data_IF_941252574645
#
_entry.id   IF_941252574645
#
_cell.length_a   1.000
_cell.length_b   1.000
_cell.length_c   1.000
_cell.angle_alpha   90.00
_cell.angle_beta   90.00
_cell.angle_gamma   90.00
#
_symmetry.space_group_name_H-M   'P 1'
#
loop_
_entity.id
_entity.type
_entity.pdbx_description
1 polymer ?
#
# COMPACT_ATOMS: atom_id res chain seq x y z
N UNK A 1 2.22 42.89 24.57
CA UNK A 1 1.89 43.01 23.41
C UNK A 1 2.51 41.05 23.14
N UNK A 2 1.48 40.37 23.22
CA UNK A 2 1.88 38.90 22.93
C UNK A 2 2.03 38.80 21.32
N UNK A 3 2.88 37.85 21.14
CA UNK A 3 3.12 37.36 20.06
C UNK A 3 2.02 36.28 19.36
N UNK A 4 1.16 36.42 18.48
CA UNK A 4 -0.04 35.32 18.07
C UNK A 4 0.88 34.23 17.52
N UNK A 5 1.20 33.21 18.11
CA UNK A 5 1.91 31.70 18.11
C UNK A 5 0.62 30.89 17.32
N UNK A 6 0.89 31.32 15.84
CA UNK A 6 -0.67 30.55 15.17
C UNK A 6 0.02 29.09 15.16
N UNK A 7 0.33 28.21 16.33
CA UNK A 7 -0.11 27.13 16.22
C UNK A 7 -1.07 26.16 14.73
N UNK A 8 0.24 25.09 14.18
CA UNK A 8 0.05 24.69 13.42
C UNK A 8 -1.26 23.57 14.23
N UNK A 9 -2.41 23.98 13.76
CA UNK A 9 -3.71 23.11 14.64
C UNK A 9 -3.97 21.65 13.76
N UNK A 10 -3.11 20.50 14.57
CA UNK A 10 -3.50 19.09 14.09
C UNK A 10 -4.55 18.32 14.98
N UNK A 11 -5.13 17.77 14.33
CA UNK A 11 -6.41 16.99 14.78
C UNK A 11 -6.50 15.34 14.96
N UNK A 12 -6.55 14.59 15.60
CA UNK A 12 -6.43 13.08 15.22
C UNK A 12 -8.16 12.96 14.30
N UNK A 13 -7.73 11.86 13.55
CA UNK A 13 -8.61 11.37 12.61
C UNK A 13 -8.62 9.93 12.57
N UNK A 14 -9.98 9.26 12.27
CA UNK A 14 -10.22 7.93 12.17
C UNK A 14 -10.93 7.34 11.49
N UNK A 15 -10.80 6.84 10.56
CA UNK A 15 -11.91 6.59 9.28
C UNK A 15 -11.69 4.98 9.54
N UNK A 16 -12.78 4.63 9.84
CA UNK A 16 -13.58 2.85 9.94
C UNK A 16 -14.04 2.77 8.44
N UNK A 17 -13.85 1.90 8.19
CA UNK A 17 -14.75 1.31 7.17
C UNK A 17 -15.08 -0.54 7.32
N UNK A 18 -16.68 -0.78 7.05
CA UNK A 18 -16.59 -2.00 8.01
C UNK A 18 -17.60 -2.86 6.99
N UNK A 19 -17.07 -3.80 6.60
CA UNK A 19 -18.14 -4.95 6.13
C UNK A 19 -18.53 -5.94 6.66
N UNK A 20 -19.71 -6.95 6.55
CA UNK A 20 -19.75 -8.09 7.22
C UNK A 20 -19.48 -9.45 6.64
N UNK A 21 -19.09 -10.20 7.85
CA UNK A 21 -18.41 -11.52 6.90
C UNK A 21 -19.58 -12.51 6.08
N UNK A 22 -18.71 -13.77 5.35
CA UNK A 22 -20.35 -13.94 4.79
C UNK A 22 -21.01 -14.59 5.83
N UNK A 23 -20.76 -15.24 6.78
CA UNK A 23 -21.03 -16.17 7.89
C UNK A 23 -22.07 -14.72 8.90
N UNK A 24 -21.74 -13.87 8.75
CA UNK A 24 -22.71 -13.02 9.50
C UNK A 24 -23.72 -12.13 9.02
N UNK A 25 -23.76 -12.20 6.94
CA UNK A 25 -24.75 -11.79 6.41
C UNK A 25 -25.50 -13.30 6.39
N UNK A 26 -25.23 -14.51 6.50
CA UNK A 26 -26.10 -15.60 6.52
C UNK A 26 -26.58 -15.76 7.65
N UNK A 27 -26.17 -15.12 8.67
CA UNK A 27 -26.57 -15.45 9.93
C UNK A 27 -28.08 -13.88 10.23
N UNK A 28 -27.89 -12.93 9.05
CA UNK A 28 -28.95 -12.08 9.49
C UNK A 28 -28.43 -10.89 9.99
N UNK A 29 -27.41 -10.71 10.01
CA UNK A 29 -26.61 -9.18 10.70
C UNK A 29 -26.38 -8.16 9.99
N UNK A 30 -26.90 -7.16 10.68
CA UNK A 30 -26.31 -5.76 9.86
C UNK A 30 -25.31 -4.90 10.66
N UNK A 31 -24.87 -3.78 10.14
CA UNK A 31 -24.11 -3.14 10.63
C UNK A 31 -25.16 -1.75 11.00
N UNK A 32 -26.21 -1.81 11.30
CA UNK A 32 -26.74 -0.78 11.38
C UNK A 32 -26.80 -1.35 12.79
N UNK A 33 -27.15 -2.83 13.51
CA UNK A 33 -27.32 -2.53 14.86
C UNK A 33 -26.17 -2.10 15.52
N UNK A 34 -24.91 -1.52 15.34
CA UNK A 34 -23.41 -1.31 15.63
C UNK A 34 -23.64 -0.11 16.05
N UNK A 35 -23.18 0.81 17.49
CA UNK A 35 -22.83 1.95 17.38
C UNK A 35 -21.36 2.46 17.04
N UNK A 36 -21.62 3.48 16.66
CA UNK A 36 -19.61 4.11 16.63
C UNK A 36 -19.04 4.02 17.49
N UNK A 37 -17.81 3.42 17.33
CA UNK A 37 -16.64 2.95 18.14
C UNK A 37 -16.94 1.85 19.28
N UNK A 38 -18.07 0.73 18.98
CA UNK A 38 -18.65 0.03 19.73
C UNK A 38 -17.28 -0.93 19.32
N UNK A 39 -17.00 -2.12 20.34
CA UNK A 39 -15.96 -3.52 19.66
C UNK A 39 -16.50 -3.61 18.47
N UNK A 40 -15.22 -4.13 17.64
CA UNK A 40 -15.72 -5.09 16.38
C UNK A 40 -16.39 -6.32 16.75
N UNK A 41 -17.17 -6.97 16.05
CA UNK A 41 -17.78 -7.90 16.09
C UNK A 41 -16.96 -9.08 15.47
N UNK A 42 -17.03 -10.59 15.62
CA UNK A 42 -16.61 -11.62 15.16
C UNK A 42 -16.96 -11.07 13.59
N UNK A 43 -18.39 -11.36 13.15
CA UNK A 43 -18.88 -10.99 11.93
C UNK A 43 -18.79 -9.48 10.81
N UNK A 44 -17.76 -8.58 11.69
CA UNK A 44 -17.56 -7.84 11.05
C UNK A 44 -16.27 -7.25 10.86
N UNK A 45 -15.63 -7.43 9.81
CA UNK A 45 -14.23 -6.92 9.10
C UNK A 45 -13.94 -5.55 8.95
N UNK A 46 -12.87 -4.81 8.83
CA UNK A 46 -12.73 -3.58 9.30
C UNK A 46 -11.66 -3.20 8.46
N UNK A 47 -11.52 -1.67 7.73
CA UNK A 47 -10.29 -0.88 7.68
C UNK A 47 -10.47 0.29 8.06
N UNK A 48 -9.59 0.19 8.79
CA UNK A 48 -9.15 1.74 9.64
C UNK A 48 -7.91 2.60 9.22
N UNK A 49 -7.92 3.29 8.71
CA UNK A 49 -7.32 4.84 8.53
C UNK A 49 -7.35 5.64 9.48
N UNK A 50 -6.06 5.43 10.33
CA UNK A 50 -5.27 6.22 11.40
C UNK A 50 -4.89 8.11 10.52
N UNK A 51 -5.33 9.10 10.65
CA UNK A 51 -4.55 10.20 10.05
C UNK A 51 -5.03 11.41 10.91
N UNK A 52 -4.14 12.21 9.88
CA UNK A 52 -4.29 13.66 11.49
C UNK A 52 -4.69 14.91 10.14
N UNK A 53 -5.68 15.35 11.12
CA UNK A 53 -6.23 16.37 10.43
C UNK A 53 -5.17 17.65 10.10
N UNK A 54 -5.19 18.46 8.93
CA UNK A 54 -3.78 19.32 9.23
C UNK A 54 -4.58 20.48 8.77
N UNK A 55 -4.47 21.82 9.98
CA UNK A 55 -4.62 23.13 8.97
C UNK A 55 -3.45 23.73 8.49
N UNK A 56 -3.58 24.56 7.22
CA UNK A 56 -2.71 24.97 6.57
C UNK A 56 -2.65 26.45 6.72
N UNK A 57 -1.96 27.11 7.34
CA UNK A 57 -2.09 28.64 7.56
C UNK A 57 -1.84 29.06 6.46
N UNK A 58 -2.51 30.47 6.35
CA UNK A 58 -1.87 31.30 5.30
C UNK A 58 -2.17 31.31 3.45
N UNK A 59 -3.62 30.94 3.79
CA UNK A 59 -4.30 30.73 2.52
C UNK A 59 -5.43 31.54 2.65
N UNK A 60 -6.29 32.56 1.82
CA UNK A 60 -7.84 32.95 1.92
C UNK A 60 -8.50 32.18 2.29
N UNK A 61 -8.82 31.18 2.50
CA UNK A 61 -8.99 29.97 2.24
C UNK A 61 -9.07 28.95 3.22
N UNK A 62 -9.48 28.48 4.48
CA UNK A 62 -9.19 27.76 5.28
C UNK A 62 -8.97 25.98 4.41
N UNK A 63 -7.85 25.97 4.05
CA UNK A 63 -7.34 24.71 3.37
C UNK A 63 -7.33 23.49 4.38
N UNK A 64 -7.89 22.64 4.76
CA UNK A 64 -7.64 21.34 5.62
C UNK A 64 -6.67 20.20 4.17
N UNK A 65 -5.82 19.73 5.08
CA UNK A 65 -5.10 18.17 4.42
C UNK A 65 -5.19 17.20 5.14
N UNK A 66 -5.17 16.11 4.94
CA UNK A 66 -5.48 14.57 5.30
C UNK A 66 -3.44 14.06 5.73
N UNK A 67 -3.59 13.92 6.21
CA UNK A 67 -2.28 12.96 6.79
C UNK A 67 -2.13 12.02 7.33
N UNK A 68 -2.11 10.37 6.51
CA UNK A 68 -2.03 9.29 6.67
C UNK A 68 -1.05 8.45 7.95
N UNK A 69 -1.19 8.36 8.76
CA UNK A 69 -0.50 7.98 9.75
C UNK A 69 -0.52 6.57 9.94
N UNK A 70 -1.08 5.69 9.63
CA UNK A 70 -0.90 4.41 9.69
C UNK A 70 -2.55 3.27 8.80
N UNK A 71 -2.75 2.67 8.72
CA UNK A 71 -3.66 1.37 7.97
C UNK A 71 -3.78 0.54 8.72
N UNK A 72 -4.49 0.04 9.27
CA UNK A 72 -4.85 -1.40 9.60
C UNK A 72 -6.12 -2.20 8.84
N UNK A 73 -5.68 -3.57 8.88
CA UNK A 73 -7.21 -4.42 8.43
C UNK A 73 -7.36 -5.10 9.17
N UNK A 74 -8.34 -5.19 9.24
CA UNK A 74 -8.97 -6.62 10.37
C UNK A 74 -10.08 -7.50 10.01
N UNK A 75 -9.49 -8.54 9.48
CA UNK A 75 -10.30 -9.60 9.16
C UNK A 75 -9.85 -10.91 9.81
N UNK A 76 -11.01 -12.13 10.20
CA UNK A 76 -11.38 -12.89 10.25
C UNK A 76 -10.24 -12.78 12.53
N UNK A 77 -10.90 -11.95 12.82
CA UNK A 77 -10.35 -11.66 14.35
C UNK A 77 -9.08 -11.24 14.31
N UNK A 78 -7.62 -11.39 13.30
CA UNK A 78 -6.56 -10.74 13.14
C UNK A 78 -6.85 -9.45 12.46
N UNK A 79 -5.71 -8.36 13.40
CA UNK A 79 -5.12 -7.20 12.86
C UNK A 79 -3.76 -7.15 11.84
N UNK A 80 -3.98 -6.74 10.56
CA UNK A 80 -3.02 -6.77 10.55
C UNK A 80 -2.45 -5.26 9.77
N UNK A 81 -1.15 -4.88 10.22
CA UNK A 81 -0.63 -3.29 9.97
C UNK A 81 -0.67 -3.54 7.83
N UNK A 82 -1.00 -2.55 7.49
CA UNK A 82 -0.65 -2.48 5.87
C UNK A 82 0.45 -0.88 5.72
N UNK A 83 1.71 -1.88 5.01
CA UNK A 83 2.52 -1.39 4.59
C UNK A 83 3.09 -1.15 2.97
N UNK A 84 3.33 -0.47 2.70
CA UNK A 84 3.53 0.55 0.97
C UNK A 84 4.34 -0.70 0.59
N UNK A 85 4.39 -1.48 -0.57
CA UNK A 85 5.54 -1.91 -1.52
C UNK A 85 5.95 -0.89 -2.25
N UNK A 86 7.08 -0.43 -2.58
CA UNK A 86 8.03 0.53 -3.37
C UNK A 86 8.28 -0.39 -4.78
N UNK A 87 7.68 0.11 -5.92
CA UNK A 87 7.73 -0.59 -7.14
C UNK A 87 7.08 -2.00 -7.35
N UNK A 88 6.11 -1.90 -6.56
CA UNK A 88 4.52 -2.42 -6.91
C UNK A 88 3.78 -2.05 -8.02
N UNK A 89 3.66 -1.56 -8.47
CA UNK A 89 2.71 -0.49 -8.99
C UNK A 89 2.50 -1.00 -10.43
N UNK A 90 1.49 -1.45 -10.99
CA UNK A 90 0.56 -1.94 -11.79
C UNK A 90 1.23 -2.90 -12.71
N UNK A 91 1.68 -4.09 -12.56
CA UNK A 91 1.45 -4.91 -13.22
C UNK A 91 -0.17 -5.19 -13.93
N UNK A 92 -0.95 -4.61 -13.29
CA UNK A 92 -2.22 -4.54 -13.74
C UNK A 92 -2.83 -4.01 -14.37
N UNK A 93 -2.74 -3.24 -15.28
CA UNK A 93 -3.10 -2.67 -16.66
C UNK A 93 -2.84 -2.34 -18.44
N UNK A 94 -2.29 -3.50 -18.53
CA UNK A 94 -2.12 -3.87 -19.79
C UNK A 94 -3.54 -5.03 -20.40
N UNK A 95 -4.38 -4.33 -20.12
CA UNK A 95 -5.43 -4.56 -20.94
C UNK A 95 -5.18 -4.15 -22.32
N UNK A 96 -5.01 -5.23 -23.25
CA UNK A 96 -4.81 -5.13 -24.40
C UNK A 96 -5.85 -4.89 -25.22
N UNK A 97 -6.33 -3.44 -25.41
CA UNK A 97 -6.94 -3.05 -26.40
C UNK A 97 -6.71 -3.51 -27.53
N UNK A 98 -6.94 -4.26 -28.49
CA UNK A 98 -6.86 -5.05 -29.40
C UNK A 98 -7.27 -3.76 -31.11
N UNK A 99 -6.31 -2.99 -31.24
CA UNK A 99 -6.44 -2.18 -32.44
C UNK A 99 -5.17 -2.46 -33.59
N UNK A 100 -5.06 -3.27 -34.60
CA UNK A 100 -4.41 -4.20 -35.19
C UNK A 100 -3.97 -2.72 -36.73
N UNK A 101 -3.27 -2.36 -36.72
CA UNK A 101 -2.64 -1.77 -37.80
C UNK A 101 -1.36 -0.83 -37.81
N UNK A 102 -0.61 -1.72 -39.09
CA UNK A 102 0.49 -1.32 -39.69
C UNK A 102 1.71 -0.77 -39.35
N UNK A 103 2.76 -1.40 -39.64
CA UNK A 103 4.30 -1.09 -40.15
C UNK A 103 4.89 0.12 -39.17
N UNK A 104 6.00 -0.48 -38.70
CA UNK A 104 7.50 0.50 -38.65
C UNK A 104 8.09 -0.11 -37.08
N UNK A 105 9.07 -0.90 -37.08
CA UNK A 105 10.13 -0.55 -35.96
C UNK A 105 10.36 0.61 -35.41
N UNK A 106 9.67 0.12 -34.35
CA UNK A 106 10.34 1.08 -32.89
C UNK A 106 9.70 0.30 -31.39
N UNK A 107 10.87 -0.39 -30.79
CA UNK A 107 10.60 -1.18 -29.51
C UNK A 107 10.18 -0.05 -28.89
N UNK A 108 9.13 0.30 -28.32
CA UNK A 108 8.51 0.75 -27.25
C UNK A 108 8.21 0.45 -26.40
N UNK A 109 9.04 -0.41 -25.57
CA UNK A 109 9.51 -0.03 -24.29
C UNK A 109 8.38 0.09 -22.76
N UNK A 110 7.62 -0.49 -22.90
CA UNK A 110 6.39 -0.32 -21.72
C UNK A 110 6.68 -1.65 -20.87
N UNK A 111 7.86 -2.58 -21.16
CA UNK A 111 7.79 -3.87 -19.89
C UNK A 111 8.76 -2.98 -19.51
N UNK A 112 9.44 -2.36 -19.73
CA UNK A 112 11.00 -2.17 -18.68
C UNK A 112 10.75 -1.32 -17.36
N UNK A 113 10.14 -1.27 -17.11
CA UNK A 113 9.32 -0.99 -15.29
C UNK A 113 9.08 -1.76 -14.58
N UNK A 114 8.79 -3.09 -15.24
CA UNK A 114 8.43 -4.48 -14.15
C UNK A 114 9.04 -5.54 -14.34
N UNK A 115 10.34 -5.42 -15.01
CA UNK A 115 11.41 -6.40 -14.91
C UNK A 115 12.65 -6.35 -13.69
N UNK A 116 13.08 -7.60 -13.29
CA UNK A 116 14.14 -7.53 -12.21
C UNK A 116 14.93 -6.85 -12.70
N UNK A 117 15.49 -5.87 -11.70
CA UNK A 117 17.25 -5.05 -12.40
C UNK A 117 17.95 -5.62 -12.61
N UNK A 118 17.91 -6.51 -11.33
CA UNK A 118 19.18 -7.71 -11.69
C UNK A 118 18.76 -8.78 -13.27
N UNK A 119 18.56 -9.29 -13.65
CA UNK A 119 18.42 -10.04 -14.86
C UNK A 119 17.61 -9.45 -16.37
N UNK A 120 16.88 -8.39 -15.49
CA UNK A 120 16.33 -7.69 -16.89
C UNK A 120 15.50 -8.78 -17.50
N UNK A 121 14.70 -9.99 -17.23
CA UNK A 121 13.94 -11.17 -18.13
C UNK A 121 13.24 -10.88 -17.33
N UNK A 122 12.71 -11.73 -15.87
CA UNK A 122 11.76 -12.25 -15.30
C UNK A 122 11.03 -11.05 -14.23
N UNK A 123 9.87 -10.88 -14.14
CA UNK A 123 9.10 -10.06 -13.69
C UNK A 123 9.27 -10.03 -12.13
N UNK A 124 9.03 -8.47 -10.83
CA UNK A 124 9.18 -8.53 -10.09
C UNK A 124 8.29 -9.08 -9.24
N UNK A 125 8.80 -9.68 -8.21
CA UNK A 125 8.07 -10.82 -7.28
C UNK A 125 8.19 -10.60 -5.69
N UNK A 126 9.42 -10.04 -5.50
CA UNK A 126 10.53 -10.43 -4.07
C UNK A 126 10.41 -9.00 -3.68
N UNK A 127 9.94 -8.42 -2.18
CA UNK A 127 10.23 -7.71 -1.56
C UNK A 127 11.18 -7.55 -0.94
N UNK A 128 11.83 -6.74 -0.48
CA UNK A 128 13.15 -6.55 0.52
C UNK A 128 12.98 -6.10 1.91
N UNK A 129 13.11 -6.81 2.91
CA UNK A 129 12.68 -6.46 4.07
C UNK A 129 13.76 -6.14 5.17
N UNK A 130 13.61 -4.75 5.57
CA UNK A 130 12.73 -4.04 6.55
C UNK A 130 12.47 -2.48 5.36
N UNK A 131 12.68 -2.80 4.42
CA UNK A 131 12.77 -1.48 3.22
C UNK A 131 11.81 -1.55 2.52
N UNK A 132 11.12 -2.32 1.86
CA UNK A 132 9.84 -2.78 1.33
C UNK A 132 10.17 -2.68 -0.35
N UNK A 133 11.72 -2.03 -0.86
CA UNK A 133 11.67 -2.38 -2.47
C UNK A 133 11.62 -3.70 -3.00
N UNK A 134 10.46 -3.85 -3.78
CA UNK A 134 10.24 -5.04 -4.55
C UNK A 134 11.17 -4.63 -6.00
N UNK A 135 11.89 -4.73 -6.16
CA UNK A 135 12.82 -4.69 -7.38
C UNK A 135 13.76 -5.92 -8.26
N UNK A 136 13.31 -6.76 -7.54
CA UNK A 136 14.00 -8.13 -8.33
C UNK A 136 13.16 -9.43 -8.00
N UNK A 137 13.29 -10.72 -9.25
CA UNK A 137 13.03 -11.59 -8.90
C UNK A 137 13.26 -12.68 -7.84
N UNK A 138 12.49 -13.53 -7.72
CA UNK A 138 12.71 -14.37 -6.19
C UNK A 138 14.10 -15.32 -7.09
N UNK A 139 14.53 -15.66 -7.82
CA UNK A 139 16.36 -16.57 -8.07
C UNK A 139 17.07 -14.54 -8.05
N UNK A 140 16.73 -13.96 -8.34
CA UNK A 140 17.82 -13.10 -8.03
C UNK A 140 18.02 -12.42 -7.11
N UNK A 141 16.89 -12.29 -6.14
CA UNK A 141 16.69 -12.07 -4.49
C UNK A 141 17.70 -12.96 -3.68
N UNK A 142 17.86 -14.49 -3.97
CA UNK A 142 18.34 -15.03 -2.92
C UNK A 142 19.59 -15.03 -3.43
N UNK A 143 20.68 -15.08 -4.77
CA UNK A 143 21.86 -15.34 -4.93
C UNK A 143 22.25 -13.98 -4.30
N UNK A 144 21.25 -12.55 -4.33
CA UNK A 144 21.94 -10.85 -3.58
C UNK A 144 21.98 -11.28 -2.09
N UNK A 145 21.47 -12.35 -1.53
CA UNK A 145 21.64 -12.54 -0.31
C UNK A 145 22.33 -13.03 -0.03
N UNK A 146 22.98 -13.81 -0.58
CA UNK A 146 24.11 -14.92 -0.47
C UNK A 146 25.65 -14.06 -0.76
N UNK A 147 25.30 -13.04 -1.69
CA UNK A 147 26.15 -12.11 -2.04
C UNK A 147 26.71 -10.82 -1.07
N UNK A 148 26.00 -9.99 -1.17
CA UNK A 148 25.76 -8.42 -0.80
C UNK A 148 25.07 -8.40 0.57
N UNK A 149 24.13 -9.31 0.47
CA UNK A 149 22.92 -8.84 1.53
C UNK A 149 22.20 -7.48 1.74
N UNK A 150 22.47 -6.77 1.03
CA UNK A 150 22.02 -5.11 0.31
C UNK A 150 21.04 -4.89 -0.45
N UNK A 151 20.12 -3.89 -0.40
CA UNK A 151 18.61 -3.97 -1.26
C UNK A 151 19.54 -3.02 -2.78
N UNK A 152 19.15 -3.27 -3.44
CA UNK A 152 19.60 -2.72 -4.79
C UNK A 152 19.46 -1.20 -4.63
N UNK A 153 17.99 -1.13 -4.27
CA UNK A 153 17.63 0.16 -4.31
C UNK A 153 17.99 1.54 -3.48
N UNK A 154 17.79 1.19 -2.19
CA UNK A 154 18.72 1.77 -0.56
C UNK A 154 19.88 1.27 -0.33
N UNK A 155 19.83 0.62 -0.84
CA UNK A 155 21.24 -0.28 -0.20
C UNK A 155 21.19 -0.47 1.62
N UNK A 156 20.27 -0.56 2.14
CA UNK A 156 20.00 -1.21 3.71
C UNK A 156 19.93 -2.79 3.68
N UNK A 157 20.21 -3.53 4.79
CA UNK A 157 20.69 -4.80 5.16
C UNK A 157 19.50 -5.48 4.90
N UNK A 158 19.44 -6.68 3.88
CA UNK A 158 18.04 -7.83 3.97
C UNK A 158 17.96 -8.23 5.00
N UNK A 159 17.10 -8.18 5.68
CA UNK A 159 16.54 -9.39 6.62
C UNK A 159 15.79 -10.33 6.97
N UNK A 160 14.73 -10.26 5.66
CA UNK A 160 14.12 -11.26 5.26
C UNK A 160 13.99 -10.74 3.74
N UNK A 161 13.23 -11.79 2.81
CA UNK A 161 12.96 -11.38 1.36
C UNK A 161 11.09 -12.29 1.62
N UNK A 162 9.89 -11.17 1.42
CA UNK A 162 8.91 -11.47 1.01
C UNK A 162 8.03 -11.80 -0.37
N UNK A 163 8.30 -12.69 -0.68
CA UNK A 163 7.72 -13.57 -2.29
C UNK A 163 6.02 -12.54 -2.32
N UNK A 164 5.73 -12.04 -3.40
CA UNK A 164 4.54 -11.52 -3.39
C UNK A 164 3.96 -12.45 -4.65
N UNK A 165 3.24 -13.17 -4.16
CA UNK A 165 2.29 -13.55 -5.65
C UNK A 165 1.12 -13.13 -5.88
N UNK A 166 0.95 -12.06 -6.79
CA UNK A 166 -0.44 -11.30 -7.31
C UNK A 166 -1.31 -12.58 -7.86
N UNK A 167 -2.29 -12.72 -7.30
CA UNK A 167 -3.57 -13.38 -8.03
C UNK A 167 -4.50 -12.57 -9.16
#
# INVERSE_FOLDING_TARGET
MCTHNEQMASYPLVIRLETLTQAGRDAGHSLDELSPGCPLQPWVQSQTTYCELVRTPGQPTDTWGIRVIKQKIWVNEVSYELQDIYGIESQSCAAKDGTSSDSGAIDTGDDAGRECVICMSEPRDTAVLPCRHMCMCAPCAKALREQTNKCPICRRQVESLLKIVVQ
#
